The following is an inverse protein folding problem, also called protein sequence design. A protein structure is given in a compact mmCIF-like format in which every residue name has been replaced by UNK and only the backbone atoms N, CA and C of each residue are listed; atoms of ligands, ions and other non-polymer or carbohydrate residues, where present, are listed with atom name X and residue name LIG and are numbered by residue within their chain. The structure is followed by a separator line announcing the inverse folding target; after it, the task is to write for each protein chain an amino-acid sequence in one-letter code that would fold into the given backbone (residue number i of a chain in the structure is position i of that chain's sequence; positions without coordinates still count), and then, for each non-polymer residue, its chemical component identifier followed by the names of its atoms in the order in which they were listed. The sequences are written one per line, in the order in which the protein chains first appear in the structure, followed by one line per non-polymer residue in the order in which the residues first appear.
data_IF_480009692094
#
_entry.id   IF_480009692094
#
_cell.length_a   1.000
_cell.length_b   1.000
_cell.length_c   1.000
_cell.angle_alpha   90.00
_cell.angle_beta   90.00
_cell.angle_gamma   90.00
#
_symmetry.space_group_name_H-M   'P 1'
#
loop_
_entity.id
_entity.type
_entity.pdbx_description
1 polymer ?
#
# COMPACT_ATOMS: atom_id res chain seq x y z
N UNK A 1 -2.03 -9.16 45.05
CA UNK A 1 -1.20 -8.49 43.94
C UNK A 1 -1.95 -9.09 42.91
N UNK A 2 -2.27 -7.42 42.48
CA UNK A 2 -2.85 -7.23 40.85
C UNK A 2 -1.05 -8.32 39.72
N UNK A 3 -1.83 -8.91 38.64
CA UNK A 3 -1.18 -9.30 37.81
C UNK A 3 -1.73 -8.61 36.17
N UNK A 4 -1.21 -7.38 36.30
CA UNK A 4 -1.26 -6.68 35.06
C UNK A 4 -0.95 -7.76 33.73
N UNK A 5 -1.76 -7.75 33.19
CA UNK A 5 -1.73 -8.74 31.49
C UNK A 5 -1.38 -7.69 30.94
N UNK A 6 -0.55 -7.66 30.66
CA UNK A 6 -0.29 -6.48 29.41
C UNK A 6 -0.13 -7.71 28.64
N UNK A 7 -1.32 -7.18 27.86
CA UNK A 7 -1.39 -7.87 26.10
C UNK A 7 -0.64 -7.99 25.28
N UNK A 8 0.98 -8.26 24.93
CA UNK A 8 1.40 -7.81 24.11
C UNK A 8 0.87 -8.06 22.50
N UNK A 9 0.83 -6.54 21.93
CA UNK A 9 0.06 -6.90 20.39
C UNK A 9 0.84 -8.05 19.73
N UNK A 10 -0.10 -8.39 19.40
CA UNK A 10 0.54 -9.63 18.64
C UNK A 10 1.31 -9.46 17.19
N UNK A 11 2.51 -9.85 17.87
CA UNK A 11 4.07 -10.08 16.90
C UNK A 11 3.10 -11.41 15.49
N UNK A 12 2.25 -10.75 14.85
CA UNK A 12 1.80 -11.79 13.62
C UNK A 12 1.70 -10.84 12.26
N UNK A 13 2.07 -11.29 11.29
CA UNK A 13 1.75 -10.89 10.08
C UNK A 13 0.12 -10.59 10.00
N UNK A 14 -0.08 -9.17 9.55
CA UNK A 14 -1.23 -8.69 9.82
C UNK A 14 -2.11 -9.01 8.71
N UNK A 15 -3.72 -9.43 8.79
CA UNK A 15 -4.28 -10.12 7.55
C UNK A 15 -4.24 -8.74 6.65
N UNK A 16 -3.75 -9.33 4.84
CA UNK A 16 -4.29 -8.44 4.29
C UNK A 16 -5.50 -8.38 3.44
N UNK A 17 -6.16 -7.19 3.19
CA UNK A 17 -7.28 -6.61 3.42
C UNK A 17 -7.95 -6.75 2.01
N UNK A 18 -9.00 -6.88 1.50
CA UNK A 18 -9.31 -7.07 0.36
C UNK A 18 -9.66 -5.36 -0.17
N UNK A 19 -9.80 -5.13 -0.99
CA UNK A 19 -10.04 -3.83 -1.58
C UNK A 19 -9.66 -3.14 -3.06
N UNK A 20 -10.87 -2.60 -3.85
CA UNK A 20 -10.77 -2.50 -5.27
C UNK A 20 -10.03 -1.05 -5.20
N UNK A 21 -9.65 -1.19 -6.47
CA UNK A 21 -8.87 0.10 -6.85
C UNK A 21 -9.44 1.53 -6.60
N UNK A 22 -10.49 2.05 -6.90
CA UNK A 22 -11.40 3.08 -7.04
C UNK A 22 -11.39 3.47 -4.96
N UNK A 23 -11.57 2.54 -4.20
CA UNK A 23 -11.26 2.78 -2.72
C UNK A 23 -9.96 3.03 -2.31
N UNK A 24 -9.22 2.66 -3.16
CA UNK A 24 -7.88 2.46 -2.72
C UNK A 24 -6.88 3.60 -2.86
N UNK A 25 -7.50 4.58 -4.49
CA UNK A 25 -6.59 5.48 -4.72
C UNK A 25 -7.06 6.86 -3.87
N UNK A 26 -8.18 6.53 -3.16
CA UNK A 26 -8.69 7.48 -2.61
C UNK A 26 -8.18 7.89 -1.01
N UNK A 27 -7.37 6.72 -0.49
CA UNK A 27 -7.00 6.46 0.88
C UNK A 27 -5.71 7.14 0.81
N UNK A 28 -5.47 8.50 0.87
CA UNK A 28 -4.41 9.11 0.78
C UNK A 28 -3.39 9.10 2.88
N UNK A 29 -4.50 9.04 3.45
CA UNK A 29 -4.07 9.44 4.99
C UNK A 29 -3.80 8.25 5.72
N UNK A 30 -2.60 8.18 6.37
CA UNK A 30 -1.77 7.29 7.17
C UNK A 30 -1.75 7.73 8.42
N UNK A 31 -1.57 6.88 9.35
CA UNK A 31 -1.75 7.36 10.80
C UNK A 31 -1.19 5.87 11.62
N UNK A 32 -0.64 6.20 13.09
CA UNK A 32 -0.19 5.26 14.09
C UNK A 32 -1.48 5.49 14.98
N UNK A 33 -1.35 4.09 15.61
CA UNK A 33 -2.53 3.76 16.48
C UNK A 33 -2.00 3.90 17.87
N UNK A 34 -0.92 4.21 18.08
CA UNK A 34 0.09 4.73 19.63
C UNK A 34 1.48 5.27 19.32
N UNK A 35 1.76 6.16 20.36
CA UNK A 35 2.75 6.97 20.18
C UNK A 35 4.14 6.30 20.22
N UNK A 36 4.07 5.07 20.14
CA UNK A 36 5.51 3.95 20.11
C UNK A 36 6.03 4.16 18.57
N UNK A 37 7.30 4.38 18.91
CA UNK A 37 8.32 4.86 17.58
C UNK A 37 7.86 3.70 16.48
N UNK A 38 7.77 2.35 17.11
CA UNK A 38 7.97 0.54 16.12
C UNK A 38 6.41 1.04 16.09
N UNK A 39 5.64 1.57 16.44
CA UNK A 39 4.08 1.29 15.93
C UNK A 39 3.96 0.82 14.61
N UNK A 40 2.88 0.34 13.86
CA UNK A 40 2.60 0.23 13.13
C UNK A 40 1.67 1.18 12.11
N UNK A 41 2.27 1.82 11.00
CA UNK A 41 1.69 3.14 10.49
C UNK A 41 0.62 1.94 9.39
N UNK A 42 -0.89 2.37 9.47
CA UNK A 42 -2.28 1.91 8.88
C UNK A 42 -2.16 3.47 7.94
N UNK A 43 -2.97 2.76 6.55
CA UNK A 43 -3.71 3.68 5.74
C UNK A 43 -5.03 3.47 6.05
N UNK A 44 -5.43 4.96 5.99
CA UNK A 44 -7.24 4.52 6.52
C UNK A 44 -7.91 4.71 5.10
N UNK A 45 -8.85 3.59 5.02
CA UNK A 45 -9.68 3.79 4.06
C UNK A 45 -10.88 4.94 3.77
N UNK A 46 -11.42 5.47 3.08
CA UNK A 46 -12.63 6.30 2.96
C UNK A 46 -13.85 5.28 3.78
N UNK A 47 -14.17 4.41 3.85
CA UNK A 47 -14.93 3.45 4.26
C UNK A 47 -14.62 2.59 5.46
N UNK A 48 -13.94 3.88 6.29
CA UNK A 48 -13.71 3.48 7.93
C UNK A 48 -13.31 1.94 8.17
N UNK A 49 -12.23 1.63 7.27
CA UNK A 49 -11.29 0.63 7.64
C UNK A 49 -9.51 0.85 7.59
N UNK A 50 -8.82 0.30 8.70
CA UNK A 50 -7.75 0.48 8.86
C UNK A 50 -6.80 -0.63 7.65
N UNK A 51 -5.82 -0.37 7.22
CA UNK A 51 -5.10 -1.26 5.88
C UNK A 51 -3.14 -0.95 6.42
N UNK A 52 -2.89 -1.95 7.04
CA UNK A 52 -1.57 -2.55 7.10
C UNK A 52 -0.56 -2.86 5.70
N UNK A 53 -2.28 -4.18 5.46
CA UNK A 53 -1.56 -4.82 3.94
C UNK A 53 -2.62 -5.12 3.19
N UNK A 54 -2.54 -5.03 1.80
CA UNK A 54 -3.48 -5.12 0.81
C UNK A 54 -3.37 -6.18 0.28
N UNK A 55 -4.36 -6.93 -0.04
CA UNK A 55 -4.71 -8.02 -1.18
C UNK A 55 -5.68 -7.73 -2.52
N UNK A 56 -5.31 -7.57 -3.76
CA UNK A 56 -5.77 -7.17 -5.16
C UNK A 56 -5.09 -8.30 -5.82
N UNK A 57 -6.68 -8.32 -7.30
CA UNK A 57 -6.54 -9.16 -7.93
C UNK A 57 -6.78 -8.36 -9.35
N UNK A 58 -5.85 -7.95 -10.59
CA UNK A 58 -6.63 -7.47 -11.61
C UNK A 58 -5.40 -8.20 -12.45
N UNK A 59 -5.72 -7.24 -14.13
CA UNK A 59 -4.98 -7.85 -15.69
C UNK A 59 -3.49 -6.74 -14.64
N UNK A 60 -2.60 -7.05 -14.69
CA UNK A 60 -1.14 -6.46 -15.35
C UNK A 60 -0.66 -6.00 -16.70
N UNK A 61 -1.43 -4.77 -16.81
CA UNK A 61 -1.21 -4.12 -18.34
C UNK A 61 0.31 -3.59 -18.52
N UNK A 62 1.24 -3.09 -17.82
CA UNK A 62 2.28 -2.84 -18.15
C UNK A 62 3.09 -2.66 -17.23
N UNK A 63 4.46 -3.05 -17.54
CA UNK A 63 5.42 -3.04 -16.91
C UNK A 63 6.90 -2.14 -17.35
N UNK A 64 7.42 -1.18 -16.59
CA UNK A 64 8.55 -0.26 -16.94
C UNK A 64 9.59 -0.22 -16.11
N UNK A 65 10.94 -0.46 -16.51
CA UNK A 65 11.74 -0.11 -15.92
C UNK A 65 12.07 1.58 -15.71
N UNK A 66 11.89 1.76 -14.53
CA UNK A 66 11.99 3.56 -13.95
C UNK A 66 13.16 3.87 -12.91
N UNK A 67 13.80 2.44 -12.83
CA UNK A 67 15.06 3.33 -12.36
C UNK A 67 16.00 3.77 -13.09
N UNK A 68 17.13 5.02 -12.79
CA UNK A 68 18.24 5.71 -13.48
C UNK A 68 19.32 4.82 -12.50
N UNK A 69 20.13 4.32 -11.52
CA UNK A 69 21.48 3.84 -11.27
C UNK A 69 21.05 2.32 -10.66
N UNK A 70 19.32 1.98 -10.06
CA UNK A 70 19.20 1.31 -9.56
C UNK A 70 18.08 0.34 -10.33
N UNK A 71 17.71 -1.16 -10.17
CA UNK A 71 16.73 -1.42 -10.99
C UNK A 71 15.21 -0.86 -9.81
N UNK A 72 14.64 -0.91 -11.15
CA UNK A 72 13.30 -0.21 -10.06
C UNK A 72 12.44 -0.18 -10.92
N UNK A 73 11.31 -1.25 -11.20
CA UNK A 73 10.47 -1.87 -11.94
C UNK A 73 8.45 -1.29 -11.29
N UNK A 74 7.95 -0.54 -11.97
CA UNK A 74 6.38 -0.27 -12.12
C UNK A 74 5.74 -0.96 -12.90
N UNK A 75 4.76 -1.56 -12.38
CA UNK A 75 3.27 -2.44 -12.90
C UNK A 75 2.32 -1.71 -12.33
N UNK A 76 1.39 -1.40 -13.26
CA UNK A 76 0.27 -1.01 -14.01
C UNK A 76 -0.90 -2.21 -13.32
N UNK A 77 -1.63 -2.22 -12.86
CA UNK A 77 -2.89 -3.24 -12.69
C UNK A 77 -4.00 -2.82 -12.74
N UNK A 78 -4.67 -3.42 -13.32
CA UNK A 78 -6.20 -2.83 -13.92
C UNK A 78 -7.05 -3.53 -13.09
N UNK A 79 -8.10 -3.57 -11.96
CA UNK A 79 -9.44 -4.26 -11.64
C UNK A 79 -10.74 -3.42 -12.29
N UNK A 80 -11.51 -3.78 -12.11
CA UNK A 80 -12.59 -2.97 -12.54
C UNK A 80 -13.43 -2.16 -12.27
N UNK A 81 -12.71 -1.75 -11.13
CA UNK A 81 -13.05 -0.12 -10.40
C UNK A 81 -12.27 1.04 -10.56
N UNK A 82 -10.93 0.83 -10.99
CA UNK A 82 -9.83 1.62 -11.50
C UNK A 82 -8.44 0.58 -12.14
N UNK A 83 -7.18 1.54 -11.42
CA UNK A 83 -6.00 1.32 -10.77
C UNK A 83 -4.78 1.04 -10.00
N UNK A 84 -4.16 -0.16 -9.64
CA UNK A 84 -3.30 0.29 -8.80
C UNK A 84 -2.21 0.54 -9.51
N UNK A 85 -1.31 1.43 -8.74
CA UNK A 85 0.69 1.43 -9.03
C UNK A 85 1.05 0.40 -8.34
N UNK A 86 1.97 0.10 -8.75
CA UNK A 86 2.95 -1.29 -8.30
C UNK A 86 4.17 -0.70 -8.22
N UNK A 87 5.22 -0.95 -7.13
CA UNK A 87 6.40 -0.11 -7.28
C UNK A 87 7.58 -1.43 -6.64
N UNK A 88 8.68 -1.88 -7.33
CA UNK A 88 9.34 -2.73 -6.64
C UNK A 88 10.59 -2.62 -6.70
N UNK A 89 11.63 -2.04 -6.29
CA UNK A 89 13.09 -2.01 -6.04
C UNK A 89 13.83 -3.11 -5.55
N UNK A 90 15.14 -2.84 -5.74
CA UNK A 90 16.21 -3.81 -5.30
C UNK A 90 15.71 -4.78 -4.19
N UNK A 91 14.81 -4.42 -3.23
CA UNK A 91 14.63 -4.66 -1.79
C UNK A 91 13.10 -5.58 -1.82
N UNK A 92 12.67 -5.44 -2.86
CA UNK A 92 12.11 -6.18 -3.35
C UNK A 92 12.08 -7.32 -4.38
N UNK A 93 13.28 -8.18 -4.20
CA UNK A 93 13.81 -9.08 -5.81
C UNK A 93 12.95 -9.99 -6.38
N UNK A 94 12.14 -10.69 -5.83
CA UNK A 94 10.93 -11.51 -5.99
C UNK A 94 10.29 -10.74 -7.01
N UNK A 95 9.29 -9.76 -6.22
CA UNK A 95 8.02 -8.85 -6.78
C UNK A 95 9.15 -7.89 -7.98
N UNK A 96 10.25 -7.90 -8.06
CA UNK A 96 10.60 -6.57 -9.26
C UNK A 96 10.84 -7.92 -10.55
N UNK A 97 11.49 -9.03 -9.97
CA UNK A 97 11.83 -10.31 -10.89
C UNK A 97 10.56 -10.89 -11.32
N UNK A 98 9.26 -10.57 -11.10
CA UNK A 98 7.74 -10.95 -11.25
C UNK A 98 7.54 -9.72 -12.38
N UNK A 99 7.37 -8.68 -12.23
CA UNK A 99 7.35 -7.56 -12.76
C UNK A 99 7.95 -7.59 -14.32
N UNK A 100 9.61 -7.55 -14.44
CA UNK A 100 9.99 -8.21 -15.14
C UNK A 100 10.02 -8.91 -16.82
N UNK A 101 9.36 -10.12 -15.83
CA UNK A 101 9.11 -11.53 -16.58
C UNK A 101 7.68 -12.04 -16.96
N UNK A 102 7.03 -11.37 -16.32
CA UNK A 102 5.33 -11.31 -16.67
C UNK A 102 5.19 -10.93 -17.93
N UNK A 103 4.86 -11.31 -18.86
CA UNK A 103 4.29 -11.18 -20.31
C UNK A 103 3.08 -10.30 -20.02
N UNK A 104 2.91 -8.83 -20.29
CA UNK A 104 1.59 -8.30 -20.36
C UNK A 104 0.85 -8.59 -21.70
N UNK A 105 -0.77 -8.26 -21.67
CA UNK A 105 -1.39 -8.35 -20.70
C UNK A 105 -1.82 -9.65 -19.72
N UNK A 106 -1.43 -9.57 -18.37
CA UNK A 106 -1.82 -10.94 -17.45
C UNK A 106 -2.41 -10.90 -16.36
N UNK A 107 -3.42 -11.49 -16.06
CA UNK A 107 -4.07 -11.72 -14.58
C UNK A 107 -3.02 -11.66 -13.61
N UNK A 108 -2.94 -10.85 -12.96
CA UNK A 108 -1.89 -11.19 -11.73
C UNK A 108 -2.68 -11.00 -9.99
N UNK A 109 -2.32 -11.48 -8.85
CA UNK A 109 -2.98 -11.40 -7.45
C UNK A 109 -1.26 -10.60 -6.84
N UNK A 110 -1.73 -9.25 -6.22
CA UNK A 110 -1.17 -9.08 -5.60
C UNK A 110 -1.24 -8.42 -3.95
N UNK A 111 -0.19 -8.76 -3.54
CA UNK A 111 -0.19 -8.49 -1.67
C UNK A 111 0.97 -7.61 -2.00
N UNK A 112 0.72 -6.64 -0.67
CA UNK A 112 1.88 -5.56 -0.85
C UNK A 112 1.32 -4.41 0.53
N UNK A 113 2.19 -3.67 0.60
CA UNK A 113 1.68 -2.37 1.91
C UNK A 113 1.53 -1.25 0.98
N UNK A 114 0.53 -0.64 1.65
CA UNK A 114 0.08 0.51 1.00
C UNK A 114 1.25 1.40 1.48
N UNK A 115 1.81 2.79 0.04
CA UNK A 115 2.38 3.63 0.47
C UNK A 115 1.59 5.04 -0.44
N UNK A 116 1.61 6.30 0.58
CA UNK A 116 1.42 7.32 -0.03
C UNK A 116 2.55 7.98 -0.28
N UNK A 117 2.99 8.92 -0.97
CA UNK A 117 3.79 9.83 -1.43
C UNK A 117 3.50 11.02 -2.40
N UNK A 118 4.26 12.25 -2.10
CA UNK A 118 3.10 13.19 -3.00
C UNK A 118 3.92 13.71 -4.26
N UNK A 119 3.18 14.01 -5.32
CA UNK A 119 3.58 14.49 -6.94
C UNK A 119 4.28 15.69 -6.82
N UNK A 120 4.97 16.21 -7.51
CA UNK A 120 5.77 16.76 -7.90
C UNK A 120 4.47 18.70 -8.08
N UNK A 121 3.28 18.48 -8.26
CA UNK A 121 2.02 19.43 -8.07
C UNK A 121 1.70 19.23 -6.79
N UNK A 122 2.39 18.45 -5.69
CA UNK A 122 1.20 18.71 -4.11
C UNK A 122 0.27 17.49 -4.28
N UNK A 123 0.02 17.06 -5.12
CA UNK A 123 -1.08 15.70 -4.84
C UNK A 123 -0.51 14.98 -4.03
N UNK A 124 -1.27 14.64 -3.26
CA UNK A 124 -0.82 12.85 -2.14
C UNK A 124 -1.61 11.93 -3.12
N UNK A 125 -0.78 10.95 -3.52
CA UNK A 125 -1.10 9.81 -4.50
C UNK A 125 -0.73 8.49 -3.63
N UNK A 126 -1.26 7.37 -3.90
CA UNK A 126 -1.47 6.06 -3.27
C UNK A 126 -0.50 5.27 -4.37
N UNK A 127 0.58 4.03 -3.96
CA UNK A 127 0.92 3.03 -4.54
C UNK A 127 1.17 1.81 -3.65
N UNK A 128 1.25 0.47 -4.21
CA UNK A 128 1.57 -0.78 -3.42
C UNK A 128 3.06 -0.95 -3.81
N UNK A 129 3.59 -1.13 -2.19
CA UNK A 129 4.74 -1.68 -2.04
C UNK A 129 4.87 -3.03 -2.28
N UNK A 130 4.68 -4.01 -3.38
CA UNK A 130 4.50 -5.42 -3.61
C UNK A 130 5.59 -6.27 -2.87
N UNK A 131 4.77 -6.99 -1.93
CA UNK A 131 5.72 -8.15 -1.43
C UNK A 131 5.27 -9.63 -1.74
N UNK A 132 4.24 -9.41 -2.70
CA UNK A 132 4.72 -11.17 -3.59
C UNK A 132 3.63 -10.47 -5.06
N UNK A 133 3.96 -10.94 -6.04
CA UNK A 133 2.88 -10.90 -7.57
C UNK A 133 3.06 -12.34 -7.94
N UNK A 134 1.68 -12.62 -8.19
CA UNK A 134 1.38 -14.40 -9.24
C UNK A 134 0.85 -13.76 -10.23
N UNK A 135 1.04 -14.81 -11.23
CA UNK A 135 -0.07 -14.80 -12.27
C UNK A 135 -1.18 -15.50 -11.97
N UNK A 136 -2.17 -15.29 -12.31
CA UNK A 136 -3.66 -16.42 -11.73
C UNK A 136 -4.12 -16.18 -13.31
N UNK A 137 -5.61 -17.38 -13.02
CA UNK A 137 -6.30 -17.63 -13.75
C UNK A 137 -7.54 -16.61 -14.03
N UNK A 138 -8.30 -16.58 -14.61
CA UNK A 138 -9.72 -15.99 -14.63
C UNK A 138 -10.43 -15.78 -13.56
N UNK A 139 -10.77 -17.61 -13.11
CA UNK A 139 -11.76 -17.67 -12.22
C UNK A 139 -11.14 -17.06 -10.97
N UNK A 140 -9.82 -17.53 -10.28
CA UNK A 140 -9.24 -16.58 -9.58
C UNK A 140 -9.41 -15.38 -9.41
N UNK A 141 -9.02 -14.58 -10.47
CA UNK A 141 -9.57 -13.23 -10.27
C UNK A 141 -10.90 -12.87 -10.53
N UNK A 142 -11.98 -13.85 -10.61
CA UNK A 142 -13.57 -13.25 -10.54
C UNK A 142 -13.73 -13.89 -8.80
N UNK A 143 -13.30 -14.92 -8.81
CA UNK A 143 -13.13 -15.26 -6.84
C UNK A 143 -12.85 -14.00 -6.22
N UNK A 144 -11.96 -13.51 -6.66
CA UNK A 144 -11.53 -11.92 -6.06
C UNK A 144 -12.78 -10.64 -6.03
N UNK A 145 -13.07 -10.70 -7.28
CA UNK A 145 -14.20 -9.62 -7.39
C UNK A 145 -15.22 -9.75 -6.57
N UNK A 146 -15.54 -11.27 -6.37
CA UNK A 146 -17.05 -11.51 -5.55
C UNK A 146 -16.80 -10.92 -4.17
N UNK A 147 -15.63 -11.81 -3.57
CA UNK A 147 -15.17 -11.63 -2.09
C UNK A 147 -14.81 -10.22 -1.61
N UNK A 148 -14.31 -9.36 -2.96
CA UNK A 148 -14.00 -7.90 -2.83
C UNK A 148 -14.84 -7.44 -2.40
N UNK A 149 -15.96 -7.60 -3.54
CA UNK A 149 -17.40 -6.58 -3.45
C UNK A 149 -18.61 -6.81 -1.90
N UNK A 150 -18.40 -8.44 -1.72
CA UNK A 150 -19.35 -8.93 -0.36
C UNK A 150 -18.43 -8.03 0.35
N UNK A 151 -17.36 -8.00 0.73
CA UNK A 151 -16.81 -7.15 2.29
C UNK A 151 -16.65 -5.82 1.75
N UNK A 152 -16.86 -5.39 1.03
CA UNK A 152 -16.65 -3.69 0.64
C UNK A 152 -18.04 -3.50 1.33
N UNK A 153 -19.24 -4.17 0.74
CA UNK A 153 -20.52 -3.51 1.01
C UNK A 153 -20.65 -3.40 2.30
N UNK A 154 -19.95 -4.93 2.71
CA UNK A 154 -20.27 -5.19 4.59
C UNK A 154 -20.22 -4.26 5.09
N UNK A 155 -18.60 -3.86 5.53
CA UNK A 155 -17.81 -2.64 5.41
C UNK A 155 -19.24 -1.40 5.44
N UNK A 156 -19.55 -1.04 4.21
CA UNK A 156 -20.46 0.06 3.66
C UNK A 156 -21.57 0.37 4.50
N UNK A 157 -22.53 -0.90 5.21
CA UNK A 157 -23.25 -0.90 5.19
C UNK A 157 -23.17 -1.25 7.12
N UNK A 158 -21.60 -1.31 7.92
CA UNK A 158 -21.12 -1.09 9.36
C UNK A 158 -20.99 0.09 9.08
N UNK A 159 -20.54 1.26 8.09
CA UNK A 159 -20.00 2.85 8.13
C UNK A 159 -20.82 3.40 9.25
N UNK A 160 -21.60 3.22 9.79
CA UNK A 160 -22.88 3.96 10.68
C UNK A 160 -23.14 3.42 11.48
N UNK A 161 -22.36 2.33 12.20
CA UNK A 161 -22.42 1.41 13.51
C UNK A 161 -21.72 2.43 14.70
N UNK A 162 -22.47 2.47 15.27
CA UNK A 162 -22.23 3.74 16.99
C UNK A 162 -20.98 3.09 17.18
N UNK A 163 -19.77 2.37 16.67
CA UNK A 163 -19.07 1.68 17.59
C UNK A 163 -17.69 1.48 16.31
N UNK A 164 -17.09 1.94 15.53
CA UNK A 164 -16.04 2.10 14.67
C UNK A 164 -15.52 3.66 14.53
N UNK A 165 -14.75 4.04 15.22
CA UNK A 165 -13.87 4.93 15.76
C UNK A 165 -12.67 5.07 13.93
N UNK A 166 -12.94 4.13 13.42
CA UNK A 166 -12.09 4.45 12.02
C UNK A 166 -12.97 5.17 11.35
N UNK A 167 -13.85 4.54 11.30
CA UNK A 167 -15.46 5.00 10.26
C UNK A 167 -15.96 6.61 10.68
N UNK A 168 -15.69 6.95 11.90
CA UNK A 168 -15.44 8.64 12.41
C UNK A 168 -14.01 8.84 11.97
N UNK A 169 -13.05 8.72 11.99
CA UNK A 169 -11.73 8.95 11.17
C UNK A 169 -11.91 9.17 9.91
N UNK A 170 -12.52 8.42 8.98
CA UNK A 170 -12.58 8.21 7.89
C UNK A 170 -13.51 9.52 7.54
N UNK A 171 -14.78 9.61 7.84
CA UNK A 171 -15.66 11.23 7.91
C UNK A 171 -14.81 12.56 7.73
N UNK A 172 -13.81 12.77 9.14
CA UNK A 172 -13.28 13.52 9.37
C UNK A 172 -12.11 13.88 7.85
N UNK A 173 -12.00 12.94 7.44
CA UNK A 173 -10.15 12.98 6.55
C UNK A 173 -11.31 13.10 5.31
N UNK A 174 -12.27 12.38 5.14
CA UNK A 174 -12.89 12.08 3.61
C UNK A 174 -14.53 12.40 3.53
N UNK A 175 -14.73 12.79 4.60
CA UNK A 175 -15.88 13.15 4.56
C UNK A 175 -17.14 12.03 4.22
N UNK A 176 -18.85 12.17 4.38
CA UNK A 176 -19.44 11.14 4.32
C UNK A 176 -20.18 10.75 3.39
N UNK A 177 -19.30 10.53 1.88
CA UNK A 177 -19.98 10.52 0.72
C UNK A 177 -19.44 9.04 0.02
N UNK A 178 -19.83 7.97 0.47
CA UNK A 178 -19.63 7.08 0.25
C UNK A 178 -20.38 5.73 -1.02
N UNK A 179 -21.28 6.81 -1.83
CA UNK A 179 -21.88 6.41 -2.71
C UNK A 179 -21.04 5.53 -4.07
N UNK A 180 -19.76 6.61 -4.48
CA UNK A 180 -18.67 5.96 -5.55
C UNK A 180 -18.35 4.77 -4.98
N UNK A 181 -17.92 4.32 -3.91
CA UNK A 181 -17.22 2.55 -3.76
C UNK A 181 -18.52 2.34 -3.69
N UNK A 182 -19.82 2.37 -3.33
CA UNK A 182 -21.31 1.21 -3.39
C UNK A 182 -21.27 1.12 -5.14
N UNK A 183 -21.45 2.07 -5.85
CA UNK A 183 -21.87 1.89 -7.22
C UNK A 183 -20.18 1.04 -8.06
N UNK A 184 -19.11 1.50 -7.34
CA UNK A 184 -17.90 0.75 -8.04
C UNK A 184 -17.99 -1.03 -7.40
N UNK A 185 -18.65 -1.07 -6.65
CA UNK A 185 -18.63 -2.88 -5.77
C UNK A 185 -20.04 -3.48 -6.98
N UNK A 186 -20.88 -2.48 -7.29
CA UNK A 186 -22.22 -3.27 -8.07
C UNK A 186 -21.30 -3.34 -9.41
N UNK A 187 -20.68 -2.22 -9.77
CA UNK A 187 -20.06 -2.30 -11.19
C UNK A 187 -19.23 -3.73 -11.32
N UNK A 188 -18.17 -3.60 -10.10
CA UNK A 188 -17.29 -4.67 -10.42
C UNK A 188 -18.42 -6.26 -10.58
N UNK A 189 -19.34 -6.36 -10.12
CA UNK A 189 -20.09 -7.75 -9.97
C UNK A 189 -21.13 -7.31 -10.95
N UNK A 190 -21.25 -6.42 -11.69
CA UNK A 190 -21.99 -6.82 -13.10
C UNK A 190 -20.98 -6.99 -13.81
N UNK A 191 -19.87 -6.46 -14.01
CA UNK A 191 -18.71 -6.62 -14.82
C UNK A 191 -18.70 -8.27 -15.33
N UNK A 192 -18.91 -8.80 -14.11
CA UNK A 192 -18.74 -10.50 -14.35
C UNK A 192 -20.12 -10.84 -15.05
N UNK A 193 -21.40 -10.98 -14.72
CA UNK A 193 -22.49 -11.09 -15.51
C UNK A 193 -22.47 -10.83 -17.08
N UNK A 194 -21.39 -9.98 -17.61
CA UNK A 194 -21.80 -9.37 -19.05
C UNK A 194 -21.21 -10.66 -19.55
N UNK A 195 -19.98 -10.91 -18.50
CA UNK A 195 -18.93 -12.00 -19.18
C UNK A 195 -19.26 -13.25 -19.39
N UNK A 196 -20.20 -13.84 -18.53
CA UNK A 196 -20.99 -14.92 -18.00
C UNK A 196 -21.82 -15.05 -19.31
N UNK A 197 -22.49 -14.13 -20.00
CA UNK A 197 -23.92 -13.96 -20.51
C UNK A 197 -23.30 -14.21 -22.22
N UNK A 198 -21.86 -13.97 -22.43
CA UNK A 198 -21.49 -13.77 -23.76
C UNK A 198 -21.13 -15.62 -24.35
N UNK A 199 -21.01 -16.09 -23.09
CA UNK A 199 -20.81 -17.68 -23.00
C UNK A 199 -21.76 -18.65 -23.25
N UNK A 200 -23.47 -17.55 -23.07
CA UNK A 200 -24.05 -18.59 -23.17
C UNK A 200 -24.98 -18.44 -24.47
N UNK A 201 -24.71 -17.41 -25.51
CA UNK A 201 -25.20 -16.94 -26.52
C UNK A 201 -25.01 -17.89 -27.47
N UNK A 202 -23.99 -18.44 -27.76
CA UNK A 202 -23.31 -19.08 -29.27
C UNK A 202 -24.36 -20.63 -29.40
N UNK A 203 -25.25 -20.84 -29.42
CA UNK A 203 -25.65 -21.86 -29.76
C UNK A 203 -27.43 -21.59 -29.85
N UNK A 204 -27.57 -20.66 -31.08
CA UNK A 204 -28.78 -21.53 -32.19
C UNK A 204 -27.99 -20.72 -33.42
N UNK A 205 -28.61 -20.43 -34.67
CA UNK A 205 -28.77 -20.31 -35.83
C UNK A 205 -27.65 -19.87 -36.92
N UNK A 206 -27.40 -20.44 -37.51
CA UNK A 206 -26.72 -19.96 -38.76
C UNK A 206 -27.46 -19.50 -40.11
N UNK A 207 -26.63 -18.44 -40.77
CA UNK A 207 -27.36 -18.32 -42.60
C UNK A 207 -27.88 -16.54 -42.63
N UNK A 208 -27.38 -16.09 -43.05
CA UNK A 208 -27.69 -15.32 -43.75
C UNK A 208 -26.84 -14.55 -44.78
N UNK A 209 -26.70 -14.50 -46.02
CA UNK A 209 -25.65 -13.83 -46.74
C UNK A 209 -25.22 -12.65 -47.29
N UNK A 210 -23.73 -12.58 -47.40
CA UNK A 210 -23.48 -11.25 -48.00
C UNK A 210 -23.33 -9.62 -47.88
N UNK A 211 -21.83 -9.86 -48.11
CA UNK A 211 -21.41 -8.62 -48.82
C UNK A 211 -20.69 -6.63 -47.92
N UNK A 212 -20.17 -6.62 -47.59
CA UNK A 212 -20.01 -4.97 -47.70
C UNK A 212 -18.23 -4.06 -47.41
N UNK A 213 -17.54 -3.91 -47.69
CA UNK A 213 -16.61 -3.07 -47.24
C UNK A 213 -16.35 -2.43 -46.06
N UNK A 214 -15.46 -2.64 -45.07
CA UNK A 214 -14.65 -1.52 -44.54
C UNK A 214 -14.37 -0.42 -45.22
N UNK A 215 -13.48 0.76 -44.76
CA UNK A 215 -13.03 0.72 -43.39
C UNK A 215 -13.22 1.96 -42.46
N UNK A 216 -12.91 2.09 -41.52
CA UNK A 216 -12.76 3.38 -40.58
C UNK A 216 -11.69 3.26 -39.99
N UNK A 217 -10.57 3.91 -39.62
CA UNK A 217 -9.92 4.64 -38.65
C UNK A 217 -10.08 5.44 -37.88
N UNK A 218 -9.83 4.78 -36.38
CA UNK A 218 -10.65 6.18 -35.58
C UNK A 218 -8.78 6.23 -35.31
N UNK A 219 -8.11 8.08 -34.97
CA UNK A 219 -7.25 8.47 -34.66
C UNK A 219 -7.33 8.35 -32.93
N UNK A 220 -5.96 7.76 -32.84
CA UNK A 220 -6.28 7.56 -31.01
C UNK A 220 -4.91 9.10 -31.15
N UNK A 221 -5.40 9.85 -30.13
CA UNK A 221 -4.90 10.75 -30.02
C UNK A 221 -3.53 10.39 -28.56
N UNK A 222 -2.46 10.57 -28.85
CA UNK A 222 -1.48 10.25 -28.58
C UNK A 222 -1.72 11.20 -26.48
N UNK A 223 -1.28 10.65 -25.26
CA UNK A 223 -1.74 10.57 -24.00
C UNK A 223 -0.54 11.14 -23.58
N UNK A 224 0.37 12.21 -23.16
CA UNK A 224 1.42 12.42 -22.49
C UNK A 224 1.97 11.58 -21.79
N UNK A 225 2.97 11.61 -21.82
CA UNK A 225 3.72 10.66 -20.56
C UNK A 225 4.50 11.77 -19.53
N UNK A 226 3.61 11.44 -18.63
CA UNK A 226 3.99 12.46 -16.88
C UNK A 226 5.16 11.75 -17.10
N UNK A 227 6.57 12.05 -17.03
CA UNK A 227 7.63 11.82 -16.58
C UNK A 227 7.48 11.37 -14.79
N UNK A 228 7.17 10.74 -14.23
CA UNK A 228 7.42 10.26 -12.83
C UNK A 228 9.26 10.54 -12.18
N UNK A 229 9.65 11.34 -12.08
CA UNK A 229 10.99 11.18 -11.09
C UNK A 229 10.78 10.81 -9.61
N UNK A 230 11.47 9.13 -9.74
CA UNK A 230 11.69 8.65 -7.92
C UNK A 230 11.81 9.08 -7.50
N UNK A 231 11.81 9.33 -6.04
CA UNK A 231 12.04 10.41 -4.56
C UNK A 231 13.47 9.72 -4.55
N UNK A 232 14.71 10.60 -4.34
CA UNK A 232 15.78 10.57 -3.67
C UNK A 232 16.06 9.79 -2.34
N UNK A 233 16.52 8.80 -2.39
CA UNK A 233 16.42 7.93 -1.12
C UNK A 233 17.41 8.75 -0.15
N UNK A 234 16.55 9.31 0.84
CA UNK A 234 16.96 9.07 2.29
C UNK A 234 17.95 8.86 2.81
N UNK A 235 19.38 9.02 2.12
CA UNK A 235 20.43 8.42 3.08
C UNK A 235 20.02 9.24 4.74
N UNK A 236 19.70 8.26 6.05
CA UNK A 236 20.07 8.23 7.35
C UNK A 236 21.09 8.91 7.32
N UNK A 237 21.33 9.77 7.89
CA UNK A 237 22.86 10.26 8.48
C UNK A 237 22.82 10.17 9.68
N UNK A 238 23.55 8.62 10.17
CA UNK A 238 23.94 8.58 11.27
C UNK A 238 25.21 9.66 11.82
N UNK A 239 25.28 10.34 12.73
CA UNK A 239 26.12 11.30 13.26
C UNK A 239 26.97 10.41 13.92
N UNK A 240 27.57 9.35 13.63
CA UNK A 240 28.81 8.63 14.14
C UNK A 240 30.06 9.96 14.08
N UNK A 241 29.93 10.52 15.68
CA UNK A 241 30.69 11.55 16.16
C UNK A 241 32.27 10.49 16.66
N UNK A 242 33.21 9.84 15.55
CA UNK A 242 34.22 9.75 16.08
C UNK A 242 35.65 10.85 16.71
N UNK A 243 35.43 10.49 18.03
CA UNK A 243 36.09 11.29 18.71
C UNK A 243 37.76 10.60 18.51
N UNK A 244 38.37 11.53 18.06
CA UNK A 244 40.03 11.29 17.84
C UNK A 244 40.80 11.19 19.20
N UNK A 245 40.89 10.16 19.55
CA UNK A 245 42.42 10.44 20.78
C UNK A 245 43.69 10.60 20.15
N UNK A 246 43.62 11.64 20.43
CA UNK A 246 45.13 12.12 20.51
C UNK A 246 46.19 11.70 21.97
N UNK A 247 47.16 10.54 21.70
CA UNK A 247 48.15 10.41 22.66
C UNK A 247 49.30 11.69 22.86
N UNK A 248 49.28 12.53 23.94
CA UNK A 248 50.51 12.81 24.81
C UNK A 248 50.86 12.70 25.70
N UNK A 249 52.24 12.23 25.61
CA UNK A 249 53.01 11.78 27.18
C UNK A 249 53.00 13.12 27.48
N UNK A 250 53.09 13.20 29.05
CA UNK A 250 54.48 13.70 29.90
C UNK A 250 54.14 13.45 31.18
N UNK A 251 55.11 12.52 31.89
CA UNK A 251 55.13 13.27 32.97
C UNK A 251 55.00 14.29 34.15
N UNK A 252 55.16 13.83 35.33
CA UNK A 252 55.50 13.90 36.81
C UNK A 252 54.60 14.43 38.04
N UNK A 253 55.37 13.89 38.99
CA UNK A 253 55.35 13.30 40.17
C UNK A 253 54.34 14.56 41.17
N UNK A 254 53.48 13.74 41.91
CA UNK A 254 53.97 14.16 43.18
C UNK A 254 52.69 13.49 44.50
N UNK A 255 53.33 12.71 45.53
CA UNK A 255 52.76 12.47 46.19
C UNK A 255 52.86 13.03 47.23
N UNK A 256 51.32 13.69 48.08
CA UNK A 256 51.56 14.67 49.40
C UNK A 256 50.08 13.97 49.93
N UNK A 257 50.22 12.78 50.80
CA UNK A 257 49.70 13.25 52.21
C UNK A 257 48.86 14.03 53.18
N UNK A 258 47.75 14.08 53.75
CA UNK A 258 47.66 14.43 54.87
C UNK A 258 46.08 15.30 55.18
N UNK A 259 45.04 14.63 55.77
CA UNK A 259 44.08 15.36 57.36
C UNK A 259 43.75 16.36 57.14
N UNK A 260 42.65 16.47 58.31
CA UNK A 260 42.36 17.19 59.02
C UNK A 260 40.49 17.25 58.57
N UNK A 261 39.87 16.95 59.02
CA UNK A 261 38.42 17.18 60.40
C UNK A 261 37.44 18.33 59.79
N UNK A 262 36.33 18.41 60.19
CA UNK A 262 35.78 18.53 61.70
C UNK A 262 34.46 17.94 61.24
N UNK A 263 33.26 18.01 61.98
CA UNK A 263 32.47 18.74 62.34
C UNK A 263 30.87 18.47 60.93
N UNK A 264 30.21 17.72 61.25
CA UNK A 264 28.92 17.28 62.49
C UNK A 264 27.35 18.07 62.25
N UNK A 265 26.82 17.43 62.67
CA UNK A 265 25.21 17.70 62.77
C UNK A 265 24.79 17.93 61.72
N UNK A 266 23.39 17.76 61.43
CA UNK A 266 22.10 16.54 62.75
C UNK A 266 21.08 16.22 61.85
N UNK A 267 19.95 15.31 61.82
CA UNK A 267 19.15 14.52 62.16
C UNK A 267 17.90 15.13 61.93
N UNK A 268 17.19 15.30 60.52
CA UNK A 268 15.97 15.19 60.69
C UNK A 268 14.89 14.49 60.19
N UNK A 269 14.36 13.37 60.72
CA UNK A 269 13.33 12.48 59.92
C UNK A 269 12.05 13.79 59.21
#
# INVERSE_FOLDING_TARGET
MSASSDAGESTGREVAKRLFAREFNDASYTFKESEDELAPNYTLLPTGERVNRLFFAGTLTETNDVGSDSEYWQGRVVDPTGTFYVYAGQYQPEAASALRQIETPTYVTVVGKPRSYETDDGETNVAVRPESITQVDEATRDRWVVETADQTIDRLQAFDAEINDYAQMARDEYGERLSPYREAAIEALESLDATDGSTSAATTEAESDASGSGPLASDTDPIEEDEYTPPESEESVGTDESVESEESSSDDASDVEESSEDTGLGEYD
#
